data_IF_017559839935
#
_entry.id   IF_017559839935
#
_cell.length_a   1.000
_cell.length_b   1.000
_cell.length_c   1.000
_cell.angle_alpha   90.00
_cell.angle_beta   90.00
_cell.angle_gamma   90.00
#
_symmetry.space_group_name_H-M   'P 1'
#
loop_
_entity.id
_entity.type
_entity.pdbx_description
1 polymer ?
#
# COMPACT_ATOMS: atom_id res chain seq x y z
N UNK A 1 15.77 -11.33 4.02
CA UNK A 1 16.56 -10.62 2.72
C UNK A 1 16.19 -9.74 2.50
N UNK A 2 17.53 -8.92 2.21
CA UNK A 2 17.26 -7.04 2.01
C UNK A 2 17.02 -6.88 -0.01
N UNK A 3 15.37 -6.27 0.09
CA UNK A 3 14.98 -6.01 -0.93
C UNK A 3 15.81 -5.37 -1.91
N UNK A 4 16.12 -6.13 -3.10
CA UNK A 4 17.63 -5.36 -3.76
C UNK A 4 16.61 -4.81 -4.67
N UNK A 5 16.93 -3.21 -4.90
CA UNK A 5 16.95 -2.60 -6.31
C UNK A 5 17.43 -3.20 -7.95
N UNK A 6 16.95 -3.77 -8.65
CA UNK A 6 17.05 -4.51 -9.59
C UNK A 6 18.60 -3.56 -10.32
N UNK A 7 18.49 -1.75 -9.94
CA UNK A 7 19.69 -1.33 -10.75
C UNK A 7 20.93 -0.86 -9.65
N UNK A 8 20.68 -1.51 -8.21
CA UNK A 8 22.04 -1.84 -7.21
C UNK A 8 22.08 0.12 -6.43
N UNK A 9 21.49 0.84 -7.46
CA UNK A 9 22.07 2.22 -6.77
C UNK A 9 21.68 2.48 -5.46
N UNK A 10 22.43 2.70 -4.52
CA UNK A 10 21.91 3.08 -3.14
C UNK A 10 21.52 4.23 -3.94
N UNK A 11 20.27 4.60 -2.33
CA UNK A 11 19.46 5.97 -2.40
C UNK A 11 20.41 6.81 -2.22
N UNK A 12 20.61 7.92 -2.84
CA UNK A 12 21.40 9.34 -1.90
C UNK A 12 20.87 9.72 0.10
N UNK A 13 21.76 9.50 0.75
CA UNK A 13 21.27 9.71 1.72
C UNK A 13 20.39 10.98 1.82
N UNK A 14 20.33 12.12 0.90
CA UNK A 14 19.47 13.47 1.02
C UNK A 14 18.17 12.84 0.68
N UNK A 15 17.58 11.39 0.24
CA UNK A 15 16.79 10.84 -0.37
C UNK A 15 16.02 10.64 0.85
N UNK A 16 17.04 9.79 1.33
CA UNK A 16 16.50 8.75 2.75
C UNK A 16 16.33 10.04 3.84
N UNK A 17 16.73 11.23 3.97
CA UNK A 17 16.36 12.35 4.97
C UNK A 17 15.41 12.77 4.41
N UNK A 18 14.87 13.19 2.94
CA UNK A 18 13.60 13.72 2.79
C UNK A 18 12.67 12.88 3.30
N UNK A 19 12.88 11.43 3.12
CA UNK A 19 11.47 10.19 3.86
C UNK A 19 11.11 10.54 4.44
N UNK A 20 12.47 10.29 5.61
CA UNK A 20 12.07 10.55 6.92
C UNK A 20 11.44 11.80 7.52
N UNK A 21 11.88 13.01 6.98
CA UNK A 21 11.72 14.36 7.23
C UNK A 21 10.08 14.70 6.86
N UNK A 22 9.40 13.87 5.74
CA UNK A 22 8.28 14.12 4.81
C UNK A 22 7.39 12.99 5.97
N UNK A 23 7.76 11.64 6.23
CA UNK A 23 6.72 10.96 7.62
C UNK A 23 6.98 11.53 8.70
N UNK A 24 8.02 12.30 9.67
CA UNK A 24 7.70 13.00 10.54
C UNK A 24 6.54 14.03 10.67
N UNK A 25 6.72 15.25 9.63
CA UNK A 25 5.70 16.03 9.36
C UNK A 25 4.55 15.09 9.12
N UNK A 26 4.44 14.21 8.23
CA UNK A 26 3.06 13.51 7.98
C UNK A 26 2.27 13.37 9.57
N UNK A 27 2.49 12.46 10.24
CA UNK A 27 2.40 12.20 11.57
C UNK A 27 1.20 11.02 11.61
N UNK A 28 1.29 10.46 10.35
CA UNK A 28 0.48 9.04 10.15
C UNK A 28 1.11 8.30 10.62
N UNK A 29 0.51 7.45 11.06
CA UNK A 29 0.30 5.98 11.56
C UNK A 29 -0.07 5.35 10.87
N UNK A 30 0.22 3.79 9.69
CA UNK A 30 -0.74 3.50 9.34
C UNK A 30 0.18 1.98 9.52
N UNK A 31 -0.77 0.79 8.96
CA UNK A 31 -0.09 -0.76 9.07
C UNK A 31 0.47 -0.39 7.64
N UNK A 32 1.75 -1.26 8.07
CA UNK A 32 2.63 -1.75 6.79
C UNK A 32 1.90 -1.98 5.18
N UNK A 33 0.69 -2.60 5.43
CA UNK A 33 -0.02 -3.36 4.59
C UNK A 33 -0.22 -2.05 3.90
N UNK A 34 -0.63 -0.90 3.90
CA UNK A 34 -1.24 0.36 3.74
C UNK A 34 -0.41 0.99 2.90
N UNK A 35 0.81 0.85 3.35
CA UNK A 35 1.69 1.87 2.73
C UNK A 35 2.38 1.08 1.37
N UNK A 36 2.78 -0.25 1.61
CA UNK A 36 2.87 -1.48 0.53
C UNK A 36 1.83 -0.75 -1.01
N UNK A 37 0.37 -0.87 -0.34
CA UNK A 37 -0.58 -0.60 -0.97
C UNK A 37 -0.32 0.40 -1.80
N UNK A 38 -0.60 1.63 -1.06
CA UNK A 38 0.29 3.21 -1.74
C UNK A 38 1.09 3.23 -2.77
N UNK A 39 1.70 2.32 -2.68
CA UNK A 39 2.94 2.22 -3.99
C UNK A 39 3.01 1.65 -4.78
N UNK A 40 2.24 0.53 -4.70
CA UNK A 40 1.23 -0.27 -6.28
C UNK A 40 0.67 0.90 -6.41
N UNK A 41 -0.52 1.48 -5.54
CA UNK A 41 -1.50 2.78 -6.24
C UNK A 41 -0.59 3.39 -7.22
N UNK A 42 0.81 4.21 -6.61
CA UNK A 42 1.23 5.24 -6.92
C UNK A 42 1.86 4.29 -8.87
N UNK A 43 2.82 3.90 -8.26
CA UNK A 43 3.42 2.93 -9.42
C UNK A 43 2.48 2.68 -10.56
N UNK A 44 0.97 2.52 -10.85
CA UNK A 44 -0.01 1.92 -11.44
C UNK A 44 -0.22 3.04 -12.52
N UNK A 45 -0.28 4.48 -12.36
CA UNK A 45 -0.40 6.02 -12.60
C UNK A 45 0.85 6.62 -13.03
N UNK A 46 1.93 6.26 -12.93
CA UNK A 46 3.39 6.80 -12.98
C UNK A 46 4.33 6.07 -13.01
N UNK A 47 5.29 6.37 -14.19
CA UNK A 47 7.06 6.09 -14.70
C UNK A 47 7.90 6.54 -13.73
N UNK A 48 7.81 7.46 -13.05
CA UNK A 48 8.92 8.25 -12.71
C UNK A 48 8.93 7.54 -10.88
N UNK A 49 10.18 7.80 -10.32
CA UNK A 49 9.97 7.41 -8.83
C UNK A 49 9.19 8.07 -8.49
N UNK A 50 8.81 7.85 -7.57
CA UNK A 50 7.52 8.63 -6.02
C UNK A 50 8.28 9.65 -5.19
N UNK A 51 7.94 11.40 -5.02
CA UNK A 51 8.22 11.79 -3.97
C UNK A 51 7.62 11.48 -2.66
N UNK A 52 8.36 11.02 -1.61
CA UNK A 52 7.53 10.90 -0.07
C UNK A 52 6.50 11.46 -0.04
N UNK A 53 6.20 12.86 -0.57
CA UNK A 53 5.04 13.31 -0.56
C UNK A 53 3.53 12.24 -1.32
N UNK A 54 3.91 11.96 -2.19
CA UNK A 54 3.16 11.34 -3.55
C UNK A 54 2.32 9.76 -2.28
N UNK A 55 3.71 9.24 -1.96
CA UNK A 55 3.02 7.92 -1.31
C UNK A 55 2.30 8.31 0.03
N UNK A 56 2.62 9.21 0.52
CA UNK A 56 1.65 10.20 1.57
C UNK A 56 0.07 10.17 1.56
N UNK A 57 0.28 10.65 0.24
CA UNK A 57 -1.04 11.60 -0.02
C UNK A 57 -1.87 10.02 -0.70
N UNK A 58 -0.90 8.89 -2.04
CA UNK A 58 -1.55 7.58 -1.76
C UNK A 58 -2.29 6.78 -0.99
N UNK A 59 -1.11 6.52 0.40
CA UNK A 59 -2.20 6.30 1.35
C UNK A 59 -2.87 6.70 2.32
N UNK A 60 -3.02 7.83 1.96
CA UNK A 60 -4.69 8.50 2.57
C UNK A 60 -5.52 7.75 1.55
N UNK A 61 -5.36 7.63 0.32
CA UNK A 61 -6.46 7.40 -0.67
C UNK A 61 -7.13 5.98 -0.41
N UNK A 62 -5.62 5.02 -0.08
CA UNK A 62 -5.98 3.52 0.34
C UNK A 62 -6.68 3.34 1.88
N UNK A 63 -6.76 4.31 2.51
CA UNK A 63 -7.14 4.21 3.92
C UNK A 63 -8.70 4.49 3.71
N UNK A 64 -9.00 5.42 3.11
CA UNK A 64 -10.18 5.46 3.08
C UNK A 64 -10.89 4.54 2.23
N UNK A 65 -10.21 4.27 1.18
CA UNK A 65 -10.95 2.95 0.72
C UNK A 65 -11.23 1.64 1.79
N UNK A 66 -9.96 1.26 2.78
CA UNK A 66 -10.19 0.38 3.54
C UNK A 66 -11.11 0.40 4.32
N UNK A 67 -11.42 1.83 4.50
CA UNK A 67 -12.35 2.34 5.87
C UNK A 67 -14.05 1.57 5.50
N UNK A 68 -13.77 1.80 3.70
CA UNK A 68 -15.40 1.48 3.00
C UNK A 68 -15.35 0.22 2.86
N UNK A 69 -14.31 -0.56 2.99
CA UNK A 69 -14.70 -2.16 2.95
C UNK A 69 -14.42 -3.07 4.54
N UNK A 70 -15.87 -3.45 4.63
CA UNK A 70 -16.09 -3.95 6.44
C UNK A 70 -15.04 -4.95 6.35
N UNK A 71 -14.24 -5.87 5.47
CA UNK A 71 -12.84 -6.41 5.84
C UNK A 71 -11.78 -5.60 6.55
N UNK A 72 -11.56 -4.79 5.65
CA UNK A 72 -10.33 -3.77 5.81
C UNK A 72 -10.65 -2.97 6.91
N UNK A 73 -11.81 -2.70 7.16
CA UNK A 73 -12.19 -1.59 8.59
C UNK A 73 -11.99 -2.38 9.55
N UNK A 74 -11.96 -3.43 9.71
CA UNK A 74 -11.55 -4.59 11.30
C UNK A 74 -10.30 -4.46 11.38
N UNK A 75 -9.32 -4.74 10.18
CA UNK A 75 -8.27 -4.90 10.34
C UNK A 75 -7.31 -3.42 10.73
N UNK A 76 -7.97 -1.94 10.42
CA UNK A 76 -7.68 -0.97 10.37
C UNK A 76 -7.73 -0.46 12.12
N UNK A 77 -8.93 -1.12 12.26
CA UNK A 77 -9.33 -0.88 14.17
C UNK A 77 -8.86 -1.98 14.77
N UNK A 78 -8.39 -2.99 14.03
CA UNK A 78 -7.18 -4.02 15.00
C UNK A 78 -5.82 -3.03 15.10
N UNK A 79 -5.51 -2.59 14.46
CA UNK A 79 -4.22 -1.99 13.82
C UNK A 79 -4.18 -0.47 15.39
N UNK A 80 -5.36 -0.10 14.80
CA UNK A 80 -5.29 1.16 15.67
C UNK A 80 -5.11 0.75 17.42
N UNK A 81 -5.96 0.06 17.84
CA UNK A 81 -5.97 -0.58 19.44
C UNK A 81 -5.15 -1.32 19.11
N UNK A 82 -3.76 -1.85 19.03
CA UNK A 82 -2.71 -2.67 18.92
C UNK A 82 -1.64 -1.57 19.14
N UNK A 83 -2.09 -0.35 18.43
CA UNK A 83 -0.62 1.08 18.46
C UNK A 83 -0.98 1.97 19.81
N UNK A 84 -2.14 1.84 20.01
CA UNK A 84 -2.71 2.73 21.34
C UNK A 84 -2.51 2.03 22.50
N UNK A 85 -2.52 0.43 22.42
CA UNK A 85 -1.95 -0.06 23.84
C UNK A 85 0.13 -0.25 23.65
N UNK A 86 0.23 -0.15 22.52
CA UNK A 86 1.81 -0.48 22.48
C UNK A 86 2.49 1.21 22.99
N UNK A 87 1.56 2.01 22.53
CA UNK A 87 1.92 3.67 23.34
C UNK A 87 1.50 4.24 24.86
N UNK A 88 0.50 3.19 25.57
CA UNK A 88 0.29 3.32 26.77
C UNK A 88 1.59 2.27 27.28
N UNK A 89 1.76 1.07 26.58
CA UNK A 89 2.98 0.28 27.43
C UNK A 89 4.17 0.90 27.28
N UNK A 90 4.32 2.21 26.43
CA UNK A 90 5.61 3.17 26.05
C UNK A 90 5.40 4.07 27.01
N UNK A 91 4.50 4.28 27.99
CA UNK A 91 4.46 5.66 28.73
C UNK A 91 3.81 6.81 28.47
N UNK A 92 3.49 6.70 26.86
CA UNK A 92 3.06 8.09 25.88
C UNK A 92 1.67 7.99 26.05
N UNK A 93 1.17 7.33 26.66
CA UNK A 93 -0.46 7.84 27.39
C UNK A 93 -0.84 6.85 28.36
N UNK A 94 -1.78 7.45 29.01
CA UNK A 94 -2.20 6.88 30.67
C UNK A 94 -2.97 5.40 30.01
N UNK A 95 -2.54 4.98 30.70
CA UNK A 95 -3.45 3.36 30.96
C UNK A 95 -4.92 3.61 30.93
N UNK A 96 -5.62 3.01 29.94
CA UNK A 96 -6.92 2.71 30.00
C UNK A 96 -7.36 3.85 29.57
N UNK A 97 -6.63 4.49 28.32
CA UNK A 97 -6.98 5.58 26.96
C UNK A 97 -8.05 4.64 26.16
N UNK A 98 -9.22 5.18 26.16
CA UNK A 98 -10.08 4.60 25.21
C UNK A 98 -9.61 4.92 24.18
N UNK A 99 -9.64 3.70 22.82
CA UNK A 99 -9.45 3.77 21.31
C UNK A 99 -10.32 5.08 20.98
N UNK A 100 -9.42 6.18 20.61
CA UNK A 100 -10.52 6.47 19.53
C UNK A 100 -11.80 6.09 18.53
N UNK A 101 -12.80 5.99 19.15
CA UNK A 101 -13.87 5.50 17.84
C UNK A 101 -13.66 6.63 17.24
N UNK A 102 -13.63 6.78 15.55
CA UNK A 102 -13.62 7.80 14.81
C UNK A 102 -14.13 8.43 15.61
N UNK A 103 -14.15 9.69 15.86
CA UNK A 103 -15.46 10.54 15.86
C UNK A 103 -15.62 10.76 14.54
N UNK A 104 -17.20 11.27 14.77
CA UNK A 104 -18.09 11.34 13.83
C UNK A 104 -17.29 12.63 13.22
N UNK A 105 -16.75 12.77 11.64
CA UNK A 105 -17.20 13.48 11.14
C UNK A 105 -15.64 14.91 11.28
N UNK A 106 -14.39 14.37 12.06
CA UNK A 106 -13.09 15.67 11.48
C UNK A 106 -12.71 15.45 10.42
N UNK A 107 -13.88 16.13 9.57
CA UNK A 107 -13.38 16.27 7.92
C UNK A 107 -12.09 17.09 8.66
N UNK A 108 -10.74 16.91 8.12
CA UNK A 108 -9.64 18.09 8.45
C UNK A 108 -10.42 18.77 7.02
N UNK A 109 -10.73 20.15 7.55
CA UNK A 109 -10.96 20.91 6.45
C UNK A 109 -9.58 21.32 5.87
N UNK A 110 -10.03 20.76 4.46
CA UNK A 110 -9.37 21.18 3.30
C UNK A 110 -10.56 22.08 2.78
N UNK A 111 -10.09 23.33 2.86
CA UNK A 111 -10.89 24.81 1.95
C UNK A 111 -12.10 24.35 1.09
N UNK A 112 -13.13 24.40 0.98
CA UNK A 112 -13.70 23.68 0.44
C UNK A 112 -13.69 24.19 -1.47
N UNK A 113 -13.30 23.56 -1.96
CA UNK A 113 -12.56 23.33 -3.43
C UNK A 113 -13.66 22.63 -3.85
N UNK A 114 -14.35 22.59 -5.21
CA UNK A 114 -15.96 22.54 -5.65
C UNK A 114 -15.67 20.46 -5.33
N UNK A 115 -16.67 20.11 -4.75
CA UNK A 115 -17.53 19.17 -5.30
C UNK A 115 -16.61 17.72 -6.06
N UNK A 116 -15.69 17.44 -6.10
CA UNK A 116 -15.09 16.53 -7.35
C UNK A 116 -14.09 15.08 -7.29
N UNK A 117 -13.53 15.78 -6.13
CA UNK A 117 -12.11 15.20 -5.74
C UNK A 117 -12.36 13.72 -5.65
N UNK A 118 -13.32 13.49 -4.28
CA UNK A 118 -13.51 11.80 -3.60
C UNK A 118 -14.53 11.12 -4.44
N UNK A 119 -14.78 11.52 -5.42
CA UNK A 119 -15.51 10.42 -6.48
C UNK A 119 -14.62 10.09 -7.39
N UNK A 120 -14.05 10.98 -8.13
CA UNK A 120 -12.67 10.86 -8.57
C UNK A 120 -11.82 9.72 -7.95
N UNK A 121 -11.39 10.15 -6.74
CA UNK A 121 -10.55 9.29 -5.98
C UNK A 121 -10.91 8.15 -6.04
N UNK A 122 -12.30 7.68 -5.90
CA UNK A 122 -13.22 6.42 -5.60
C UNK A 122 -13.40 5.40 -6.95
N UNK A 123 -13.67 6.14 -8.25
CA UNK A 123 -13.46 5.50 -9.26
C UNK A 123 -11.62 5.58 -9.67
N UNK A 124 -10.87 6.28 -9.42
CA UNK A 124 -9.20 6.10 -10.38
C UNK A 124 -9.39 4.70 -8.88
N UNK A 125 -9.02 4.27 -7.77
CA UNK A 125 -9.57 3.25 -7.11
C UNK A 125 -9.90 2.04 -7.07
N UNK A 126 -11.08 1.80 -8.15
CA UNK A 126 -11.91 1.01 -8.72
C UNK A 126 -11.35 1.32 -10.17
N UNK A 127 -11.10 1.44 -11.12
CA UNK A 127 -10.11 1.52 -11.76
C UNK A 127 -8.69 0.74 -11.90
N UNK A 128 -8.38 1.25 -10.61
CA UNK A 128 -6.88 0.51 -10.32
C UNK A 128 -6.81 -1.10 -9.65
N UNK A 129 -7.88 -0.86 -8.98
CA UNK A 129 -8.37 -2.47 -8.42
C UNK A 129 -8.43 -3.35 -9.76
N UNK A 130 -9.26 -3.13 -10.47
CA UNK A 130 -9.38 -3.56 -12.21
C UNK A 130 -8.17 -3.90 -12.28
N UNK A 131 -7.07 -2.88 -12.65
CA UNK A 131 -5.85 -3.24 -13.28
C UNK A 131 -4.84 -4.19 -12.28
N UNK A 132 -4.68 -3.65 -11.17
CA UNK A 132 -3.87 -5.23 -10.28
C UNK A 132 -4.25 -6.07 -10.13
N UNK A 133 -6.25 -6.40 -10.21
CA UNK A 133 -7.23 -8.12 -10.31
C UNK A 133 -6.14 -8.48 -11.70
N UNK A 134 -5.96 -7.71 -12.92
CA UNK A 134 -5.93 -8.15 -14.32
C UNK A 134 -4.04 -8.18 -14.36
N UNK A 135 -3.81 -7.36 -14.18
CA UNK A 135 -2.13 -7.94 -13.67
C UNK A 135 -1.53 -9.38 -12.94
N UNK A 136 -2.12 -9.73 -11.74
CA UNK A 136 -2.18 -10.72 -10.93
C UNK A 136 -2.95 -11.67 -11.54
N UNK A 137 -3.89 -11.52 -12.58
CA UNK A 137 -4.41 -12.55 -13.55
C UNK A 137 -3.51 -13.09 -14.43
N UNK A 138 -2.76 -12.00 -14.89
CA UNK A 138 -1.33 -12.17 -16.05
C UNK A 138 -0.35 -13.11 -15.41
N UNK A 139 0.02 -12.72 -14.55
CA UNK A 139 1.20 -12.98 -13.85
C UNK A 139 1.05 -14.93 -13.36
N UNK A 140 -0.11 -14.81 -12.69
CA UNK A 140 -0.39 -16.47 -12.66
C UNK A 140 -0.81 -17.32 -13.67
N UNK A 141 -1.44 -16.89 -14.70
CA UNK A 141 -1.02 -17.30 -16.39
C UNK A 141 0.56 -17.50 -16.87
N UNK A 142 1.04 -16.12 -16.89
CA UNK A 142 2.43 -16.86 -17.27
C UNK A 142 3.51 -17.59 -16.41
N UNK A 143 3.43 -17.64 -15.37
CA UNK A 143 3.88 -18.81 -14.41
C UNK A 143 3.08 -20.11 -14.90
N UNK A 144 1.55 -20.36 -14.98
CA UNK A 144 1.16 -21.57 -15.47
C UNK A 144 1.86 -22.09 -16.75
N UNK A 145 1.96 -20.96 -17.93
CA UNK A 145 2.14 -21.14 -18.77
C UNK A 145 3.79 -21.47 -19.10
N UNK A 146 5.30 -21.14 -18.05
CA UNK A 146 6.42 -21.55 -17.80
C UNK A 146 6.55 -22.53 -17.18
N UNK A 147 5.73 -22.90 -16.11
CA UNK A 147 5.25 -24.60 -15.70
C UNK A 147 4.78 -25.44 -16.87
N UNK A 148 4.14 -25.66 -18.11
CA UNK A 148 3.34 -26.12 -19.08
C UNK A 148 4.92 -26.41 -20.16
N UNK A 149 5.30 -25.33 -19.95
CA UNK A 149 6.49 -25.19 -21.40
C UNK A 149 7.66 -25.87 -20.69
N UNK A 150 8.10 -25.74 -19.53
CA UNK A 150 8.86 -26.68 -18.51
C UNK A 150 8.85 -28.56 -18.36
N UNK A 151 7.35 -28.67 -18.57
CA UNK A 151 6.65 -30.01 -18.42
C UNK A 151 7.00 -30.43 -19.41
N UNK A 152 6.78 -29.76 -20.76
CA UNK A 152 6.94 -30.11 -22.27
C UNK A 152 8.30 -30.52 -22.53
N UNK A 153 9.25 -29.76 -22.58
CA UNK A 153 10.46 -29.92 -22.30
C UNK A 153 11.19 -30.77 -21.73
N UNK A 154 10.86 -31.12 -20.53
CA UNK A 154 10.93 -32.53 -19.90
C UNK A 154 10.79 -33.79 -20.73
N UNK A 155 9.42 -33.45 -21.08
CA UNK A 155 8.74 -35.10 -21.84
C UNK A 155 9.67 -34.77 -23.13
N UNK A 156 9.55 -34.07 -24.07
CA UNK A 156 10.77 -33.89 -24.99
C UNK A 156 12.26 -34.21 -25.17
N UNK A 157 12.27 -34.55 -23.80
CA UNK A 157 13.90 -34.54 -23.24
C UNK A 157 14.35 -36.09 -22.84
N UNK A 158 12.93 -36.83 -22.83
CA UNK A 158 12.83 -38.35 -22.47
C UNK A 158 12.69 -38.98 -23.34
N UNK A 159 12.21 -38.64 -24.74
CA UNK A 159 11.74 -39.14 -25.53
C UNK A 159 12.75 -38.90 -26.83
N UNK A 160 13.62 -38.00 -27.23
CA UNK A 160 14.46 -37.92 -27.63
C UNK A 160 16.05 -39.08 -27.40
N UNK A 161 15.21 -39.65 -25.74
CA UNK A 161 16.93 -40.55 -25.54
C UNK A 161 16.69 -41.83 -25.64
N UNK A 162 15.12 -42.29 -26.40
CA UNK A 162 14.80 -43.56 -26.01
C UNK A 162 15.25 -44.16 -27.78
#
# INVERSE_FOLDING_TARGET
MRGMYPNARKPDPAIAQAWATALARSRRTYPAAVWREAVTVWAVSHSEPPTPHDIIVSAGQVIDAWQSDPRRSVDLESFRNANLRAREARGELPVGTAPESPSGGQRVEIEAGPGGKHAAGRKAWENLRAELRRRREAEAAAEKAARLEAERSAADAVEGAA
#
